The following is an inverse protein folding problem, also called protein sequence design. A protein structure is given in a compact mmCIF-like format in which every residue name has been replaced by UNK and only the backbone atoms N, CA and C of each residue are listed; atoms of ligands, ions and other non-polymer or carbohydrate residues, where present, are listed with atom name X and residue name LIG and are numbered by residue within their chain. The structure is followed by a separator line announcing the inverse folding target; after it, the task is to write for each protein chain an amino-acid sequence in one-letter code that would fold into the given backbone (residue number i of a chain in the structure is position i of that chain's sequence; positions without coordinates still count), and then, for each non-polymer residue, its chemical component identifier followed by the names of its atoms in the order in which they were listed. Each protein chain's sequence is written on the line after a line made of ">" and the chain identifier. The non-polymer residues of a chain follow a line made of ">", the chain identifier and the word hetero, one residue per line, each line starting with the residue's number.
data_IF_344105095832
#
_entry.id   IF_344105095832
#
_cell.length_a   1.000
_cell.length_b   1.000
_cell.length_c   1.000
_cell.angle_alpha   90.00
_cell.angle_beta   90.00
_cell.angle_gamma   90.00
#
_symmetry.space_group_name_H-M   'P 1'
#
loop_
_entity.id
_entity.type
_entity.pdbx_description
1 polymer ?
#
# COMPACT_ATOMS: atom_id res chain seq x y z
N UNK A 1 -11.17 -0.99 -20.81
CA UNK A 1 -11.11 -2.50 -19.89
C UNK A 1 -10.05 -1.88 -19.13
N UNK A 2 -10.84 -2.31 -17.80
CA UNK A 2 -9.80 -2.29 -16.36
C UNK A 2 -8.03 -2.87 -16.62
N UNK A 3 -7.04 -2.99 -16.86
CA UNK A 3 -6.08 -3.92 -16.94
C UNK A 3 -6.21 -4.63 -15.84
N UNK A 4 -5.69 -5.89 -16.28
CA UNK A 4 -5.64 -7.24 -15.27
C UNK A 4 -4.31 -7.38 -14.69
N UNK A 5 -3.02 -6.15 -15.23
CA UNK A 5 -2.13 -6.10 -14.74
C UNK A 5 -2.12 -4.68 -14.68
N UNK A 6 -1.12 -3.54 -13.66
CA UNK A 6 -0.62 -2.33 -13.52
C UNK A 6 0.74 -2.04 -13.11
N UNK A 7 1.12 -0.95 -13.44
CA UNK A 7 2.60 -0.82 -13.00
C UNK A 7 2.33 1.12 -12.80
N UNK A 8 2.58 1.36 -11.72
CA UNK A 8 2.66 2.66 -11.57
C UNK A 8 3.99 2.97 -10.82
N UNK A 9 4.19 4.31 -11.59
CA UNK A 9 5.45 4.55 -10.78
C UNK A 9 5.48 5.83 -10.22
N UNK A 10 6.31 6.41 -9.30
CA UNK A 10 5.81 7.38 -8.30
C UNK A 10 7.29 8.05 -7.30
N UNK A 11 7.26 9.43 -7.35
CA UNK A 11 8.41 9.91 -6.69
C UNK A 11 7.89 11.06 -5.47
N UNK A 12 8.20 10.79 -4.51
CA UNK A 12 7.85 11.41 -3.48
C UNK A 12 8.67 13.14 -3.10
N UNK A 13 8.03 13.99 -2.32
CA UNK A 13 9.18 14.95 -1.98
C UNK A 13 10.15 15.07 -1.34
N UNK A 14 10.71 13.71 -1.01
CA UNK A 14 11.75 13.30 -0.36
C UNK A 14 12.59 12.70 -1.52
N UNK A 15 12.52 12.63 -2.58
CA UNK A 15 13.27 12.02 -3.70
C UNK A 15 13.28 10.35 -3.69
N UNK A 16 12.22 9.80 -2.81
CA UNK A 16 11.76 8.31 -2.94
C UNK A 16 11.28 8.02 -4.11
N UNK A 17 11.97 6.76 -5.05
CA UNK A 17 11.28 6.43 -5.93
C UNK A 17 10.65 5.01 -5.85
N UNK A 18 9.27 5.22 -5.73
CA UNK A 18 8.30 4.13 -5.54
C UNK A 18 7.69 3.67 -6.96
N UNK A 19 7.41 2.26 -6.67
CA UNK A 19 7.28 1.13 -7.97
C UNK A 19 5.16 0.59 -7.36
N UNK A 20 4.40 0.43 -7.93
CA UNK A 20 3.60 -0.52 -7.08
C UNK A 20 2.74 -1.72 -8.25
N UNK A 21 3.27 -2.72 -8.22
CA UNK A 21 2.35 -3.81 -9.24
C UNK A 21 1.45 -4.51 -8.90
N UNK A 22 0.68 -4.23 -9.67
CA UNK A 22 -0.61 -4.69 -9.33
C UNK A 22 -0.70 -5.99 -10.44
N UNK A 23 -1.33 -7.02 -10.23
CA UNK A 23 -2.27 -8.61 -10.56
C UNK A 23 -3.40 -8.46 -10.19
N UNK A 24 -4.57 -9.31 -10.97
CA UNK A 24 -5.85 -9.43 -10.41
C UNK A 24 -5.47 -11.08 -11.03
N UNK A 25 -4.38 -11.82 -12.19
CA UNK A 25 -4.95 -13.17 -13.09
C UNK A 25 -3.51 -14.03 -12.14
N UNK A 26 -3.22 -13.56 -11.30
CA UNK A 26 -1.35 -14.58 -10.98
C UNK A 26 -2.09 -15.46 -10.67
N UNK A 27 -2.03 -16.69 -11.39
CA UNK A 27 -2.32 -18.46 -11.33
C UNK A 27 -1.68 -18.96 -9.89
N UNK A 28 -0.67 -18.13 -9.44
CA UNK A 28 0.11 -18.41 -8.20
C UNK A 28 -0.26 -18.23 -6.69
N UNK A 29 -1.66 -17.61 -6.96
CA UNK A 29 -2.80 -17.49 -5.50
C UNK A 29 -2.58 -15.98 -5.01
N UNK A 30 -2.79 -15.39 -4.39
CA UNK A 30 -2.75 -14.00 -2.84
C UNK A 30 -1.20 -13.95 -3.00
N UNK A 31 -0.94 -12.74 -3.44
CA UNK A 31 0.70 -12.33 -3.22
C UNK A 31 0.97 -10.60 -2.67
N UNK A 32 1.68 -10.18 -1.71
CA UNK A 32 1.52 -8.98 -1.25
C UNK A 32 2.76 -8.85 -0.63
N UNK A 33 3.61 -8.57 -1.77
CA UNK A 33 5.27 -8.53 -1.44
C UNK A 33 5.76 -6.55 -1.30
N UNK A 34 6.61 -6.32 -0.43
CA UNK A 34 6.77 -5.42 -0.08
C UNK A 34 8.23 -5.15 0.10
N UNK A 35 9.08 -3.86 -0.76
CA UNK A 35 10.45 -3.82 -0.85
C UNK A 35 10.77 -2.37 -0.29
N UNK A 36 11.42 -2.15 1.02
CA UNK A 36 12.01 -0.85 1.10
C UNK A 36 13.63 -0.56 1.09
N UNK A 37 13.98 -0.44 0.37
CA UNK A 37 15.66 -0.22 -0.17
C UNK A 37 15.96 0.88 0.74
N UNK A 38 17.03 0.76 1.60
CA UNK A 38 17.70 1.87 2.11
C UNK A 38 18.98 1.99 1.82
N UNK A 39 19.68 2.84 1.74
CA UNK A 39 20.98 3.10 2.16
C UNK A 39 22.02 2.22 2.89
N UNK A 40 21.10 1.57 3.91
CA UNK A 40 22.37 0.71 4.92
C UNK A 40 21.69 -0.79 4.89
N UNK A 41 20.73 -0.86 4.25
CA UNK A 41 19.64 -2.79 4.25
C UNK A 41 18.67 -2.33 3.39
N UNK A 42 18.28 -3.55 3.36
CA UNK A 42 16.73 -3.25 2.81
C UNK A 42 15.34 -3.91 3.59
N UNK A 43 14.70 -3.80 3.94
CA UNK A 43 13.51 -4.45 4.28
C UNK A 43 12.56 -5.34 3.30
N UNK A 44 12.52 -6.18 3.47
CA UNK A 44 11.60 -7.56 2.57
C UNK A 44 10.37 -8.19 3.40
N UNK A 45 9.25 -7.65 2.83
CA UNK A 45 8.01 -8.05 3.74
C UNK A 45 7.37 -9.24 2.56
N UNK A 46 7.17 -10.29 3.28
CA UNK A 46 5.60 -11.08 2.49
C UNK A 46 6.62 -11.92 1.07
N UNK A 47 7.71 -12.22 1.52
CA UNK A 47 8.27 -12.76 0.17
C UNK A 47 7.67 -14.00 -0.16
N UNK A 48 6.96 -14.01 -1.48
CA UNK A 48 6.47 -15.22 -2.57
C UNK A 48 7.17 -16.51 -2.23
N UNK A 49 6.24 -17.28 -1.72
CA UNK A 49 6.63 -19.03 -1.75
C UNK A 49 5.77 -20.41 -2.36
N UNK A 50 5.29 -19.62 -3.13
CA UNK A 50 4.45 -20.57 -3.66
C UNK A 50 2.60 -21.21 -2.88
N UNK A 51 2.98 -20.92 -1.46
CA UNK A 51 2.24 -21.37 -0.66
C UNK A 51 1.60 -19.86 0.61
N UNK A 52 0.22 -19.88 0.88
CA UNK A 52 0.17 -18.80 2.11
C UNK A 52 0.74 -19.02 3.45
N UNK A 53 1.87 -19.07 3.26
CA UNK A 53 2.16 -19.42 4.73
C UNK A 53 2.67 -18.29 5.46
N UNK A 54 3.67 -18.81 6.58
CA UNK A 54 3.79 -17.46 7.41
C UNK A 54 4.31 -16.21 6.88
N UNK A 55 4.28 -15.15 7.31
CA UNK A 55 4.56 -13.80 6.75
C UNK A 55 6.38 -13.34 7.37
N UNK A 56 6.76 -13.52 6.40
CA UNK A 56 8.44 -13.05 6.28
C UNK A 56 8.61 -11.87 6.65
N UNK A 57 8.97 -11.47 7.80
CA UNK A 57 9.69 -9.69 7.43
C UNK A 57 11.43 -9.93 7.61
N UNK A 58 12.22 -10.03 6.47
CA UNK A 58 13.35 -9.91 6.34
C UNK A 58 14.40 -8.83 6.65
N UNK A 59 14.91 -8.59 7.22
CA UNK A 59 15.68 -7.17 7.18
C UNK A 59 17.44 -7.72 6.70
N UNK A 60 17.61 -7.13 5.64
CA UNK A 60 18.93 -7.76 4.83
C UNK A 60 20.07 -6.44 4.99
N UNK A 61 21.04 -6.80 5.45
CA UNK A 61 22.00 -5.97 5.59
C UNK A 61 22.66 -5.60 4.36
N UNK A 62 23.73 -4.86 4.26
CA UNK A 62 24.62 -4.43 3.16
C UNK A 62 25.44 -5.27 2.70
N UNK A 63 25.91 -6.18 3.68
CA UNK A 63 27.11 -7.87 3.16
C UNK A 63 26.20 -8.48 2.55
N UNK A 64 24.38 -8.78 2.41
CA UNK A 64 23.67 -9.67 1.91
C UNK A 64 23.51 -10.46 3.12
N UNK A 65 23.58 -10.38 4.34
CA UNK A 65 23.74 -10.86 5.33
C UNK A 65 22.13 -10.60 6.26
N UNK A 66 21.41 -11.94 6.99
CA UNK A 66 20.01 -11.66 7.68
C UNK A 66 20.16 -10.91 9.18
N UNK A 67 19.63 -9.81 9.00
CA UNK A 67 20.08 -9.14 10.27
C UNK A 67 19.00 -10.11 11.91
N UNK A 68 19.57 -10.60 12.68
CA UNK A 68 18.91 -11.02 13.70
C UNK A 68 17.62 -10.47 14.14
N UNK A 69 17.46 -9.16 13.47
CA UNK A 69 15.83 -8.83 14.13
C UNK A 69 14.75 -9.10 12.93
N UNK A 70 15.49 -9.73 12.29
CA UNK A 70 14.60 -10.36 11.19
C UNK A 70 13.37 -11.45 11.99
N UNK A 71 11.93 -11.53 11.59
CA UNK A 71 10.92 -11.71 12.20
C UNK A 71 9.91 -12.67 11.18
N UNK A 72 9.62 -13.36 11.43
CA UNK A 72 8.17 -14.33 10.97
C UNK A 72 6.64 -14.56 11.74
N UNK A 73 6.05 -13.96 11.52
CA UNK A 73 4.53 -13.93 11.73
C UNK A 73 3.38 -14.81 11.33
N UNK A 74 3.08 -16.12 11.96
CA UNK A 74 1.97 -16.45 11.59
C UNK A 74 0.46 -15.86 11.18
N UNK A 75 0.14 -16.63 10.24
CA UNK A 75 -1.13 -16.18 9.99
C UNK A 75 -2.16 -17.06 10.29
N UNK A 76 -3.51 -16.53 10.02
CA UNK A 76 -4.54 -16.90 11.12
C UNK A 76 -4.92 -18.12 10.34
N UNK A 77 -5.34 -19.34 10.91
CA UNK A 77 -5.94 -20.39 10.52
C UNK A 77 -7.22 -20.50 10.37
N UNK A 78 -7.69 -20.15 9.17
CA UNK A 78 -9.74 -20.09 9.39
C UNK A 78 -10.41 -21.20 8.94
N UNK A 79 -11.33 -21.68 9.69
CA UNK A 79 -12.25 -23.30 9.08
C UNK A 79 -13.11 -22.32 8.34
N UNK A 80 -13.20 -22.97 6.89
CA UNK A 80 -14.54 -22.92 5.79
C UNK A 80 -13.92 -22.66 4.49
N UNK A 81 -14.53 -22.46 3.49
CA UNK A 81 -14.45 -21.22 2.44
C UNK A 81 -13.91 -19.83 2.43
N UNK A 82 -12.60 -19.47 2.43
CA UNK A 82 -12.40 -18.10 2.43
C UNK A 82 -11.45 -17.74 1.48
N UNK A 83 -11.86 -16.19 1.12
CA UNK A 83 -10.71 -15.54 -0.11
C UNK A 83 -8.83 -15.92 1.16
N UNK A 84 -7.96 -16.51 -0.01
CA UNK A 84 -6.76 -16.65 0.05
C UNK A 84 -6.00 -15.42 1.24
N UNK A 85 -6.66 -14.56 0.64
CA UNK A 85 -6.24 -13.18 1.15
C UNK A 85 -6.53 -12.91 2.96
N UNK A 86 -7.59 -13.10 3.01
CA UNK A 86 -8.17 -12.89 4.59
C UNK A 86 -7.08 -13.97 6.03
N UNK A 87 -7.30 -15.31 5.39
CA UNK A 87 -6.25 -15.59 6.47
C UNK A 87 -4.71 -14.65 6.71
N UNK A 88 -3.92 -13.88 5.47
CA UNK A 88 -3.14 -12.67 5.65
C UNK A 88 -3.33 -11.48 6.85
N UNK A 89 -4.58 -11.07 6.56
CA UNK A 89 -4.86 -9.86 7.05
C UNK A 89 -5.77 -10.07 8.54
N UNK A 90 -6.49 -11.08 8.86
CA UNK A 90 -7.62 -11.38 9.47
C UNK A 90 -6.75 -10.65 11.28
N UNK A 91 -5.90 -11.15 11.45
CA UNK A 91 -5.28 -10.33 12.79
C UNK A 91 -5.03 -8.99 12.42
N UNK A 92 -4.72 -8.05 11.20
CA UNK A 92 -4.68 -6.78 11.21
C UNK A 92 -6.05 -6.34 11.36
N UNK A 93 -6.45 -6.77 10.35
CA UNK A 93 -8.31 -5.98 10.36
C UNK A 93 -9.01 -6.29 11.93
N UNK A 94 -9.04 -7.67 12.87
CA UNK A 94 -9.14 -6.98 14.18
C UNK A 94 -8.30 -6.32 14.89
N UNK A 95 -7.13 -6.34 14.96
CA UNK A 95 -6.71 -5.08 15.19
C UNK A 95 -6.80 -3.47 15.05
N UNK A 96 -7.33 -3.67 13.96
CA UNK A 96 -7.49 -2.16 12.66
C UNK A 96 -9.57 -1.67 13.89
N UNK A 97 -10.04 -2.67 14.11
CA UNK A 97 -11.16 -2.18 14.23
C UNK A 97 -11.69 -2.46 15.82
N UNK A 98 -10.48 -3.08 16.63
CA UNK A 98 -9.87 -2.72 18.13
C UNK A 98 -9.93 -1.26 18.47
N UNK A 99 -8.90 -1.06 17.64
CA UNK A 99 -8.08 0.51 17.51
C UNK A 99 -9.12 1.41 17.39
N UNK A 100 -10.14 1.42 15.92
CA UNK A 100 -10.87 2.47 16.09
C UNK A 100 -11.59 2.50 17.40
N UNK A 101 -12.36 1.22 17.85
CA UNK A 101 -13.29 1.45 19.06
C UNK A 101 -12.76 2.06 20.42
N UNK A 102 -11.41 1.94 20.00
CA UNK A 102 -10.46 2.53 21.70
C UNK A 102 -10.31 4.02 21.41
N UNK A 103 -9.69 4.56 20.21
CA UNK A 103 -10.35 5.65 19.70
C UNK A 103 -11.13 7.04 20.37
N UNK A 104 -12.17 5.94 19.43
CA UNK A 104 -13.47 6.31 19.88
C UNK A 104 -14.12 6.70 21.35
N UNK A 105 -13.68 5.18 22.11
CA UNK A 105 -14.20 5.73 23.67
C UNK A 105 -13.08 6.33 24.50
N UNK A 106 -11.86 6.59 23.81
CA UNK A 106 -10.88 7.81 24.70
C UNK A 106 -11.35 8.97 23.50
N UNK A 107 -11.63 9.34 22.82
CA UNK A 107 -11.92 10.53 21.96
C UNK A 107 -10.29 11.19 21.55
N UNK A 108 -9.82 10.46 21.41
CA UNK A 108 -8.26 10.37 20.54
C UNK A 108 -8.42 10.32 18.91
N UNK A 109 -7.63 11.38 18.20
CA UNK A 109 -7.19 11.32 16.73
C UNK A 109 -7.20 9.84 16.08
N UNK A 110 -8.11 9.45 15.18
CA UNK A 110 -7.69 8.35 14.18
C UNK A 110 -6.39 7.88 13.59
N UNK A 111 -5.18 7.04 13.74
CA UNK A 111 -4.44 6.99 13.22
C UNK A 111 -4.04 6.84 11.63
N UNK A 112 -5.54 6.50 10.86
CA UNK A 112 -6.12 6.64 9.51
C UNK A 112 -7.16 7.81 9.11
N UNK A 113 -7.30 8.51 8.76
CA UNK A 113 -8.03 9.94 8.69
C UNK A 113 -8.61 9.77 7.03
N UNK A 114 -9.85 10.60 7.08
CA UNK A 114 -10.06 10.49 5.80
C UNK A 114 -9.15 11.31 4.65
N UNK A 115 -8.22 12.25 5.15
CA UNK A 115 -7.33 12.97 4.27
C UNK A 115 -6.36 11.67 3.82
N UNK A 116 -5.93 10.79 4.54
CA UNK A 116 -5.42 9.83 3.89
C UNK A 116 -5.86 8.73 2.56
N UNK A 117 -7.13 8.73 3.21
CA UNK A 117 -8.28 8.24 2.08
C UNK A 117 -8.31 9.30 0.86
N UNK A 118 -8.87 10.08 1.00
CA UNK A 118 -8.71 11.38 -0.11
C UNK A 118 -7.27 11.20 -0.52
N UNK A 119 -6.12 11.18 -0.22
CA UNK A 119 -4.77 11.00 -0.86
C UNK A 119 -4.69 9.67 -1.43
N UNK A 120 -5.16 8.62 -0.87
CA UNK A 120 -5.28 7.15 -1.59
C UNK A 120 -5.90 7.44 -3.17
N UNK A 121 -7.25 8.23 -3.30
CA UNK A 121 -8.11 8.23 -4.26
C UNK A 121 -7.66 8.98 -5.09
N UNK A 122 -6.94 9.98 -4.93
CA UNK A 122 -6.10 11.31 -5.50
C UNK A 122 -4.79 10.76 -6.59
N UNK A 123 -4.45 9.69 -5.61
CA UNK A 123 -3.36 8.86 -6.70
C UNK A 123 -3.34 7.95 -7.12
N UNK A 124 -4.85 7.11 -7.01
CA UNK A 124 -5.21 6.01 -7.92
C UNK A 124 -5.92 6.60 -9.00
N UNK A 125 -6.25 8.25 -9.31
CA UNK A 125 -6.76 8.69 -10.26
C UNK A 125 -5.82 9.38 -10.87
N UNK A 126 -4.72 9.98 -10.29
CA UNK A 126 -3.57 10.23 -11.30
C UNK A 126 -2.88 8.87 -12.30
N UNK A 127 -2.82 7.87 -11.14
CA UNK A 127 -2.34 6.35 -11.95
C UNK A 127 -3.41 6.29 -12.98
N UNK A 128 -4.34 6.26 -12.89
CA UNK A 128 -5.72 6.02 -13.97
C UNK A 128 -5.81 6.68 -15.37
N UNK A 129 -5.41 8.48 -14.98
CA UNK A 129 -5.33 9.24 -16.21
C UNK A 129 -4.15 8.50 -17.16
N UNK A 130 -2.63 8.53 -15.93
CA UNK A 130 -1.39 8.07 -16.64
C UNK A 130 -1.88 7.49 -17.72
N UNK A 131 -2.21 6.06 -17.30
CA UNK A 131 -2.43 4.81 -18.41
C UNK A 131 -3.06 5.70 -19.34
N UNK A 132 -4.39 5.80 -19.14
CA UNK A 132 -5.18 6.81 -20.40
C UNK A 132 -4.14 7.64 -21.42
N UNK A 133 -3.90 7.82 -20.58
CA UNK A 133 -2.54 9.53 -21.35
C UNK A 133 -1.18 9.31 -21.87
N UNK A 134 -0.85 7.73 -22.02
CA UNK A 134 0.54 7.55 -22.82
C UNK A 134 1.34 7.61 -21.76
N UNK A 135 1.27 7.61 -20.30
CA UNK A 135 2.25 7.01 -19.29
C UNK A 135 2.17 8.75 -18.89
N UNK A 136 1.22 9.94 -19.04
CA UNK A 136 1.77 11.28 -19.14
C UNK A 136 2.20 11.26 -17.04
N UNK A 137 2.31 12.28 -16.93
CA UNK A 137 3.33 12.53 -15.40
C UNK A 137 2.13 13.52 -14.85
N UNK A 138 1.01 13.23 -13.55
CA UNK A 138 0.93 14.09 -12.67
C UNK A 138 1.63 14.49 -11.53
N UNK A 139 1.89 15.48 -11.30
CA UNK A 139 2.20 16.32 -10.12
C UNK A 139 0.62 16.08 -9.20
N UNK A 140 0.87 15.30 -8.09
CA UNK A 140 -0.13 15.52 -6.83
C UNK A 140 0.36 16.51 -5.85
N UNK A 141 -0.37 17.76 -5.26
CA UNK A 141 -0.02 18.29 -4.09
C UNK A 141 -1.13 18.44 -3.04
N UNK A 142 -0.57 18.18 -2.03
CA UNK A 142 -1.21 18.09 -0.70
C UNK A 142 -1.99 19.62 -0.16
N UNK A 143 -3.28 20.02 0.48
CA UNK A 143 -3.48 21.22 1.14
C UNK A 143 -4.58 20.07 2.20
N UNK A 144 -4.21 20.99 3.66
CA UNK A 144 -5.15 20.83 4.48
C UNK A 144 -6.42 21.11 4.42
N UNK A 145 -6.64 22.58 3.37
CA UNK A 145 -7.75 23.10 2.98
C UNK A 145 -7.91 22.56 2.01
N UNK A 146 -9.75 21.79 2.11
CA UNK A 146 -10.32 20.99 1.18
C UNK A 146 -10.71 22.04 -0.10
N UNK A 147 -11.14 22.80 0.09
CA UNK A 147 -11.05 24.04 -0.78
C UNK A 147 -10.06 24.24 -2.24
N UNK A 148 -8.26 24.44 -0.97
CA UNK A 148 -7.38 24.59 -2.12
C UNK A 148 -6.94 23.40 -2.45
N UNK A 149 -7.27 22.16 -1.96
CA UNK A 149 -6.93 20.28 -2.70
C UNK A 149 -7.56 20.85 -3.91
N UNK A 150 -9.11 20.50 -3.49
CA UNK A 150 -9.75 20.24 -5.00
C UNK A 150 -9.25 21.50 -6.27
N UNK A 151 -8.75 22.55 -5.78
CA UNK A 151 -8.09 23.68 -6.99
C UNK A 151 -7.07 23.02 -7.27
N UNK A 152 -6.12 22.76 -6.26
CA UNK A 152 -5.05 21.66 -7.62
C UNK A 152 -4.96 20.63 -8.03
N UNK A 153 -6.13 19.59 -7.32
CA UNK A 153 -5.85 18.53 -8.30
C UNK A 153 -6.92 19.16 -9.70
N UNK A 154 -7.90 19.86 -9.72
CA UNK A 154 -8.29 20.78 -10.93
C UNK A 154 -7.72 21.02 -12.18
N UNK A 155 -6.35 21.88 -11.24
CA UNK A 155 -4.81 22.75 -11.93
C UNK A 155 -4.47 21.47 -12.63
N UNK A 156 -4.23 19.88 -11.67
CA UNK A 156 -3.26 19.16 -12.09
C UNK A 156 -4.34 18.07 -12.74
N UNK A 157 -5.28 18.78 -13.24
CA UNK A 157 -5.75 17.70 -14.71
C UNK A 157 -6.18 16.29 -13.92
N UNK A 158 -6.89 16.46 -13.23
CA UNK A 158 -7.17 15.15 -11.86
C UNK A 158 -8.73 15.25 -11.83
N UNK A 159 -9.36 16.35 -11.92
CA UNK A 159 -10.73 16.62 -11.94
C UNK A 159 -11.31 17.53 -12.68
N UNK A 160 -12.21 17.39 -13.37
CA UNK A 160 -13.22 18.32 -14.01
C UNK A 160 -13.39 19.19 -13.17
N UNK A 161 -13.86 20.28 -14.17
CA UNK A 161 -14.17 21.29 -13.39
C UNK A 161 -15.57 21.52 -12.74
#
# INVERSE_FOLDING_TARGET
>A
EGGDTAFVTFTTPSNVLGRLDLSRTHASGYNNETYIIGTKGTIHTGRFAGYPGPIHVEIWQQDGTLHPASQTFEMTHLQGSYPEFLPRFDIAYRRAHQQFRQDVENGVPFGVTQNEVLDAQVFVEAAHRSALHNGARYRLQRFDDLLKYKAACIASGLMGE
#
